data_IF_466807679600
#
_entry.id   IF_466807679600
#
_cell.length_a   1.000
_cell.length_b   1.000
_cell.length_c   1.000
_cell.angle_alpha   90.00
_cell.angle_beta   90.00
_cell.angle_gamma   90.00
#
_symmetry.space_group_name_H-M   'P 1'
#
loop_
_entity.id
_entity.type
_entity.pdbx_description
1 polymer ?
#
# COMPACT_ATOMS: atom_id res chain seq x y z
N UNK A 1 5.55 -20.57 -49.65
CA UNK A 1 6.96 -20.30 -49.41
C UNK A 1 7.25 -19.59 -47.76
N UNK A 2 7.79 -20.22 -47.05
CA UNK A 2 8.21 -20.12 -45.73
C UNK A 2 9.47 -19.07 -46.05
N UNK A 3 8.92 -18.18 -45.13
CA UNK A 3 10.17 -16.86 -44.91
C UNK A 3 11.94 -17.34 -44.67
N UNK A 4 12.38 -16.81 -45.63
CA UNK A 4 13.66 -16.48 -45.93
C UNK A 4 14.55 -15.78 -44.32
N UNK A 5 15.03 -17.17 -42.88
CA UNK A 5 15.78 -16.58 -42.36
C UNK A 5 17.00 -15.02 -43.02
N UNK A 6 16.41 -14.32 -42.62
CA UNK A 6 17.27 -12.88 -42.61
C UNK A 6 17.34 -12.88 -40.85
N UNK A 7 18.60 -13.46 -41.09
CA UNK A 7 19.17 -13.02 -39.77
C UNK A 7 18.63 -11.31 -39.28
N UNK A 8 17.88 -11.01 -38.80
CA UNK A 8 17.51 -9.50 -38.19
C UNK A 8 17.52 -9.74 -37.02
N UNK A 9 18.40 -8.31 -36.23
CA UNK A 9 18.45 -8.66 -34.48
C UNK A 9 17.38 -8.27 -34.15
N UNK A 10 17.03 -8.50 -33.08
CA UNK A 10 15.75 -8.91 -31.91
C UNK A 10 15.84 -6.89 -32.20
N UNK A 11 16.70 -5.97 -32.01
CA UNK A 11 16.97 -4.75 -31.89
C UNK A 11 16.60 -3.64 -32.95
N UNK A 12 16.95 -4.57 -34.52
CA UNK A 12 16.16 -3.82 -35.32
C UNK A 12 14.81 -3.83 -35.55
N UNK A 13 14.25 -5.40 -35.43
CA UNK A 13 12.92 -5.92 -35.63
C UNK A 13 12.13 -4.98 -34.70
N UNK A 14 12.57 -4.70 -33.30
CA UNK A 14 11.59 -4.07 -32.13
C UNK A 14 11.74 -2.32 -32.45
N UNK A 15 12.87 -1.93 -33.60
CA UNK A 15 13.08 -0.77 -34.10
C UNK A 15 11.75 -0.41 -34.72
N UNK A 16 11.89 -0.98 -36.15
CA UNK A 16 11.23 -1.31 -37.12
C UNK A 16 9.67 -1.35 -37.01
N UNK A 17 9.15 -1.79 -35.83
CA UNK A 17 7.42 -2.14 -35.34
C UNK A 17 6.83 -0.89 -33.81
N UNK A 18 8.53 -0.48 -33.69
CA UNK A 18 7.95 0.54 -32.63
C UNK A 18 7.98 -0.60 -31.34
N UNK A 19 8.50 -1.23 -30.66
CA UNK A 19 7.96 -2.43 -29.66
C UNK A 19 9.31 -1.88 -28.85
N UNK A 20 9.39 -1.58 -27.76
CA UNK A 20 10.37 -1.94 -26.47
C UNK A 20 10.89 -3.42 -27.18
N UNK A 21 12.54 -3.04 -27.32
CA UNK A 21 13.25 -4.41 -27.29
C UNK A 21 13.25 -5.19 -26.18
N UNK A 22 12.86 -5.01 -24.75
CA UNK A 22 13.19 -5.66 -23.64
C UNK A 22 11.84 -6.23 -23.91
N UNK A 23 11.09 -5.80 -24.25
CA UNK A 23 9.39 -6.62 -24.37
C UNK A 23 9.68 -7.80 -25.51
N UNK A 24 10.45 -7.41 -26.21
CA UNK A 24 10.59 -8.60 -27.39
C UNK A 24 11.36 -9.74 -27.14
N UNK A 25 12.53 -9.51 -26.27
CA UNK A 25 13.37 -10.36 -25.73
C UNK A 25 12.17 -11.15 -24.79
N UNK A 26 11.96 -10.65 -24.01
CA UNK A 26 10.65 -11.13 -23.04
C UNK A 26 9.66 -11.93 -23.97
N UNK A 27 9.04 -11.49 -24.90
CA UNK A 27 7.77 -12.33 -25.34
C UNK A 27 8.85 -13.65 -26.16
N UNK A 28 9.76 -13.71 -26.71
CA UNK A 28 10.71 -14.65 -27.50
C UNK A 28 10.98 -15.66 -26.87
N UNK A 29 11.16 -15.28 -25.60
CA UNK A 29 11.64 -16.58 -24.65
C UNK A 29 10.21 -17.12 -24.00
N UNK A 30 8.57 -16.58 -23.68
CA UNK A 30 7.70 -17.04 -23.17
C UNK A 30 7.63 -18.03 -24.70
N UNK A 31 7.74 -17.58 -25.94
CA UNK A 31 7.18 -18.49 -27.32
C UNK A 31 7.98 -19.47 -27.34
N UNK A 32 9.46 -19.24 -27.19
CA UNK A 32 10.75 -20.70 -27.41
C UNK A 32 9.89 -21.81 -26.16
N UNK A 33 9.43 -21.16 -24.70
CA UNK A 33 9.10 -22.23 -23.75
C UNK A 33 7.84 -23.04 -23.94
N UNK A 34 7.00 -22.11 -24.20
CA UNK A 34 5.63 -22.08 -24.16
C UNK A 34 4.45 -22.11 -25.38
N UNK A 35 5.19 -21.77 -26.87
CA UNK A 35 4.97 -21.53 -27.87
C UNK A 35 3.96 -20.12 -27.60
N UNK A 36 2.96 -20.63 -28.60
CA UNK A 36 1.49 -19.67 -28.55
C UNK A 36 1.12 -19.12 -27.23
N UNK A 37 0.62 -20.11 -26.58
CA UNK A 37 0.28 -19.91 -25.27
C UNK A 37 1.22 -19.20 -24.41
N UNK A 38 2.89 -19.28 -24.38
CA UNK A 38 3.14 -18.11 -23.41
C UNK A 38 2.86 -16.43 -23.82
N UNK A 39 2.33 -16.13 -24.86
CA UNK A 39 1.90 -14.80 -25.78
C UNK A 39 0.19 -14.21 -25.08
N UNK A 40 -0.40 -15.39 -24.56
CA UNK A 40 -1.53 -15.07 -24.00
C UNK A 40 -1.74 -13.83 -23.30
N UNK A 41 -2.68 -12.98 -22.78
CA UNK A 41 -2.76 -12.10 -21.88
C UNK A 41 -2.52 -12.93 -20.18
N UNK A 42 -1.85 -12.65 -19.64
CA UNK A 42 -1.77 -13.46 -18.00
C UNK A 42 -2.60 -12.70 -17.31
N UNK A 43 -3.15 -13.59 -16.36
CA UNK A 43 -4.01 -12.95 -15.19
C UNK A 43 -3.47 -12.57 -14.17
N UNK A 44 -3.97 -11.92 -13.06
CA UNK A 44 -3.43 -11.51 -12.30
C UNK A 44 -2.85 -13.30 -10.89
N UNK A 45 -2.26 -13.64 -10.78
CA UNK A 45 -1.79 -14.44 -9.76
C UNK A 45 -1.76 -14.17 -8.26
N UNK A 46 -1.59 -14.88 -7.20
CA UNK A 46 -0.97 -15.02 -6.19
C UNK A 46 0.14 -16.04 -5.94
N UNK A 47 1.36 -15.76 -5.19
CA UNK A 47 2.05 -16.83 -5.49
C UNK A 47 2.28 -17.36 -3.87
N UNK A 48 2.12 -18.46 -3.28
CA UNK A 48 2.81 -18.44 -1.88
C UNK A 48 4.00 -18.30 -1.68
N UNK A 49 4.22 -18.68 -0.48
CA UNK A 49 5.78 -18.53 0.08
C UNK A 49 6.83 -19.40 -0.14
N UNK A 50 6.15 -20.60 -0.48
CA UNK A 50 7.07 -21.48 -0.78
C UNK A 50 7.30 -21.39 -1.88
N UNK A 51 6.29 -21.28 -2.90
CA UNK A 51 6.43 -20.93 -4.19
C UNK A 51 7.86 -19.88 -4.35
N UNK A 52 7.47 -18.94 -3.87
CA UNK A 52 8.73 -17.91 -3.76
C UNK A 52 9.96 -18.06 -3.56
N UNK A 53 9.86 -18.29 -2.59
CA UNK A 53 11.33 -19.45 -1.54
C UNK A 53 12.14 -20.34 -2.70
N UNK A 54 11.55 -21.24 -3.73
CA UNK A 54 11.67 -22.24 -4.67
C UNK A 54 12.07 -21.14 -5.40
N UNK A 55 11.70 -20.51 -5.95
CA UNK A 55 12.19 -19.82 -7.62
C UNK A 55 13.80 -18.86 -7.10
N UNK A 56 13.63 -18.32 -5.72
CA UNK A 56 14.64 -17.71 -5.16
C UNK A 56 15.69 -18.41 -5.02
N UNK A 57 15.43 -19.89 -4.44
CA UNK A 57 16.63 -20.88 -4.34
C UNK A 57 17.16 -21.24 -5.76
N UNK A 58 16.38 -21.25 -6.73
CA UNK A 58 16.52 -21.69 -7.95
C UNK A 58 17.78 -20.62 -8.60
N UNK A 59 17.57 -19.73 -8.40
CA UNK A 59 18.17 -18.08 -9.39
C UNK A 59 19.47 -19.15 -8.21
N UNK A 60 19.51 -19.04 -6.96
CA UNK A 60 21.14 -19.12 -6.44
C UNK A 60 21.75 -19.79 -7.03
N UNK A 61 20.85 -21.51 -6.61
CA UNK A 61 21.86 -22.77 -7.17
C UNK A 61 22.25 -22.71 -8.33
N UNK A 62 21.30 -22.35 -9.41
CA UNK A 62 21.70 -22.71 -10.73
C UNK A 62 22.03 -21.23 -11.51
N UNK A 63 22.35 -20.29 -11.17
CA UNK A 63 23.00 -19.34 -11.72
C UNK A 63 21.88 -18.37 -12.53
N UNK A 64 21.17 -18.49 -12.64
CA UNK A 64 20.24 -18.08 -13.43
C UNK A 64 19.83 -16.56 -13.36
N UNK A 65 19.44 -16.08 -14.48
CA UNK A 65 19.04 -14.58 -14.21
C UNK A 65 17.60 -14.44 -13.78
N UNK A 66 16.85 -13.35 -13.69
CA UNK A 66 15.79 -12.74 -13.05
C UNK A 66 14.66 -13.59 -14.08
N UNK A 67 14.92 -12.98 -15.91
CA UNK A 67 14.43 -12.89 -16.81
C UNK A 67 14.57 -14.88 -17.15
N UNK A 68 15.16 -15.21 -16.86
CA UNK A 68 15.39 -16.82 -17.26
C UNK A 68 14.23 -17.65 -16.48
N UNK A 69 14.22 -17.39 -14.74
CA UNK A 69 14.18 -17.26 -13.45
C UNK A 69 12.24 -17.45 -14.28
N UNK A 70 11.62 -16.20 -14.57
CA UNK A 70 10.70 -15.82 -15.23
C UNK A 70 9.72 -16.82 -16.13
N UNK A 71 10.66 -16.88 -17.28
CA UNK A 71 10.43 -18.12 -17.96
C UNK A 71 10.30 -19.53 -17.43
N UNK A 72 11.32 -19.61 -16.65
CA UNK A 72 11.28 -20.87 -15.54
C UNK A 72 10.13 -21.46 -14.68
N UNK A 73 10.15 -20.39 -14.39
CA UNK A 73 8.38 -20.75 -13.09
C UNK A 73 7.21 -19.91 -13.89
N UNK A 74 6.96 -19.39 -15.14
CA UNK A 74 5.93 -19.16 -15.90
C UNK A 74 5.65 -17.38 -14.78
N UNK A 75 6.44 -16.77 -14.41
CA UNK A 75 6.32 -15.40 -14.03
C UNK A 75 6.53 -14.64 -14.52
N UNK A 76 5.03 -13.55 -14.62
CA UNK A 76 4.94 -12.78 -15.75
C UNK A 76 5.82 -11.10 -15.97
N UNK A 77 6.23 -10.79 -14.96
CA UNK A 77 7.42 -10.03 -14.99
C UNK A 77 8.67 -10.00 -13.73
N UNK A 78 9.53 -10.08 -14.74
CA UNK A 78 11.09 -9.80 -13.89
C UNK A 78 10.86 -8.92 -12.47
N UNK A 79 10.44 -7.66 -12.25
CA UNK A 79 9.76 -6.97 -11.66
C UNK A 79 9.28 -7.72 -9.91
N UNK A 80 8.72 -8.94 -10.60
CA UNK A 80 8.20 -9.67 -9.57
C UNK A 80 9.11 -9.91 -8.50
N UNK A 81 10.05 -11.09 -9.33
CA UNK A 81 10.86 -11.64 -9.15
C UNK A 81 11.87 -10.78 -8.17
N UNK A 82 12.61 -9.54 -8.76
CA UNK A 82 13.47 -8.65 -8.12
C UNK A 82 12.89 -8.17 -6.91
N UNK A 83 11.74 -8.02 -6.29
CA UNK A 83 10.75 -7.87 -5.75
C UNK A 83 10.70 -8.92 -3.88
N UNK A 84 11.07 -9.76 -4.55
CA UNK A 84 11.07 -11.04 -3.97
C UNK A 84 12.30 -11.13 -3.04
N UNK A 85 13.46 -11.14 -4.12
CA UNK A 85 14.66 -10.70 -3.90
C UNK A 85 15.12 -9.95 -2.77
N UNK A 86 14.50 -8.50 -3.01
CA UNK A 86 14.59 -7.06 -2.12
C UNK A 86 13.87 -7.60 -0.78
N UNK A 87 12.86 -7.67 -0.67
CA UNK A 87 11.79 -8.48 0.18
C UNK A 87 12.32 -9.65 1.21
N UNK A 88 12.86 -10.40 0.36
CA UNK A 88 13.88 -11.44 1.03
C UNK A 88 15.10 -11.38 1.90
N UNK A 89 15.69 -10.04 1.17
CA UNK A 89 17.09 -9.59 1.45
C UNK A 89 16.90 -8.77 3.05
N UNK A 90 15.86 -8.28 2.75
CA UNK A 90 15.33 -7.61 3.99
C UNK A 90 14.87 -7.56 5.11
N UNK A 91 13.63 -8.92 5.20
CA UNK A 91 12.84 -9.19 6.23
C UNK A 91 12.94 -11.04 6.18
N UNK A 92 13.84 -11.80 5.46
CA UNK A 92 13.84 -13.18 5.58
C UNK A 92 12.74 -13.50 4.67
N UNK A 93 12.45 -14.70 5.22
CA UNK A 93 10.99 -15.45 4.94
C UNK A 93 9.51 -15.01 5.58
N UNK A 94 9.59 -13.72 6.17
CA UNK A 94 8.48 -13.06 6.48
C UNK A 94 8.56 -11.69 5.46
N UNK A 95 9.77 -11.42 4.83
CA UNK A 95 9.25 -10.39 3.57
C UNK A 95 8.71 -11.00 2.68
N UNK A 96 8.01 -12.45 2.27
CA UNK A 96 7.82 -13.70 1.38
C UNK A 96 6.16 -13.33 1.34
N UNK A 97 5.95 -13.03 2.74
CA UNK A 97 4.07 -13.22 3.09
C UNK A 97 3.24 -11.93 2.16
N UNK A 98 2.38 -12.42 1.71
CA UNK A 98 1.82 -12.06 0.94
C UNK A 98 0.76 -11.13 1.98
N UNK A 99 1.23 -9.39 1.14
CA UNK A 99 0.56 -8.55 1.96
C UNK A 99 -0.53 -8.36 1.41
N UNK A 100 -1.61 -8.08 2.67
CA UNK A 100 -3.18 -7.57 2.35
C UNK A 100 -3.38 -6.65 1.20
N UNK A 101 -3.67 -6.66 0.05
CA UNK A 101 -4.36 -5.66 -0.63
C UNK A 101 -5.11 -4.38 -0.42
N UNK A 102 -4.96 -3.32 -0.78
CA UNK A 102 -5.67 -2.38 -0.51
C UNK A 102 -5.21 -1.64 0.54
N UNK A 103 -5.90 -0.44 1.04
CA UNK A 103 -5.82 0.67 2.28
C UNK A 103 -6.28 -0.29 3.71
N UNK A 104 -5.49 -0.63 4.40
CA UNK A 104 -5.51 -1.36 5.53
C UNK A 104 -6.89 -0.88 6.18
N UNK A 105 -7.79 -1.84 6.97
CA UNK A 105 -9.17 -1.43 7.41
C UNK A 105 -8.63 -1.49 8.71
N UNK A 106 -8.23 0.37 8.89
CA UNK A 106 -7.99 1.17 10.21
C UNK A 106 -9.52 1.64 10.53
N UNK A 107 -10.23 0.92 11.24
CA UNK A 107 -11.00 1.25 12.04
C UNK A 107 -12.15 0.55 12.70
N UNK A 108 -11.44 0.88 14.27
CA UNK A 108 -11.39 -0.13 15.34
C UNK A 108 -12.35 1.21 16.81
N UNK A 109 -12.47 2.35 16.32
CA UNK A 109 -12.93 3.15 17.13
C UNK A 109 -13.23 4.28 17.25
N UNK A 110 -14.00 4.46 15.73
CA UNK A 110 -14.84 5.58 15.25
C UNK A 110 -16.04 5.29 15.75
N UNK A 111 -16.58 5.54 16.44
CA UNK A 111 -18.08 5.58 17.41
C UNK A 111 -18.95 6.34 16.46
N UNK A 112 -19.33 6.66 15.64
CA UNK A 112 -20.18 7.44 15.02
C UNK A 112 -21.27 8.37 16.47
N UNK A 113 -21.11 9.46 16.12
CA UNK A 113 -21.85 10.23 17.27
C UNK A 113 -23.15 10.12 16.84
N UNK A 114 -24.14 9.53 17.96
CA UNK A 114 -25.68 9.58 18.07
C UNK A 114 -25.94 10.73 17.56
N UNK A 115 -27.19 10.65 16.69
CA UNK A 115 -27.51 11.50 16.13
C UNK A 115 -28.41 12.00 17.54
N UNK A 116 -28.78 13.29 17.58
CA UNK A 116 -29.71 13.92 18.37
C UNK A 116 -31.11 13.42 17.84
N UNK A 117 -31.78 12.41 18.92
CA UNK A 117 -32.92 12.55 18.61
C UNK A 117 -34.17 13.56 18.70
N UNK A 118 -35.45 13.34 17.80
CA UNK A 118 -35.88 14.60 17.41
C UNK A 118 -37.13 14.35 18.64
N UNK A 119 -37.24 13.24 19.35
CA UNK A 119 -37.86 13.69 20.89
C UNK A 119 -37.53 14.98 21.48
N UNK A 120 -38.66 15.83 21.89
CA UNK A 120 -38.35 16.85 23.00
C UNK A 120 -37.10 16.34 24.08
N UNK A 121 -36.38 16.90 24.86
CA UNK A 121 -36.18 16.21 25.77
C UNK A 121 -36.78 16.41 27.38
N UNK A 122 -36.84 15.70 27.96
CA UNK A 122 -37.95 15.49 29.23
C UNK A 122 -37.12 16.53 30.26
N UNK A 123 -37.91 16.99 31.14
CA UNK A 123 -37.80 18.22 32.23
C UNK A 123 -36.46 18.05 32.72
N UNK A 124 -36.19 16.70 33.08
CA UNK A 124 -35.13 16.24 33.57
C UNK A 124 -33.86 16.53 33.51
N UNK A 125 -33.60 16.26 31.81
CA UNK A 125 -32.36 15.90 31.12
C UNK A 125 -32.12 17.62 30.46
N UNK A 126 -33.43 18.60 30.34
CA UNK A 126 -32.76 19.80 30.45
C UNK A 126 -32.66 20.59 31.55
N UNK A 127 -32.67 19.90 32.72
CA UNK A 127 -32.22 20.60 33.81
C UNK A 127 -31.03 20.34 33.77
N UNK A 128 -30.32 19.04 33.63
CA UNK A 128 -28.97 18.30 33.83
C UNK A 128 -28.16 19.48 32.52
N UNK A 129 -28.82 19.66 31.23
CA UNK A 129 -28.12 20.41 30.82
C UNK A 129 -27.93 21.63 30.79
N UNK A 130 -28.81 22.50 31.66
CA UNK A 130 -28.70 23.64 32.22
C UNK A 130 -28.04 24.23 33.43
N UNK A 131 -27.55 22.73 33.85
CA UNK A 131 -26.96 22.51 35.07
C UNK A 131 -25.16 22.25 34.60
N UNK A 132 -24.89 21.96 33.34
CA UNK A 132 -23.81 21.82 32.51
C UNK A 132 -23.44 22.85 31.84
N UNK A 133 -24.28 23.97 31.67
CA UNK A 133 -24.03 25.06 31.39
C UNK A 133 -23.58 26.26 32.31
N UNK A 134 -24.70 25.79 33.18
CA UNK A 134 -24.51 26.84 34.49
C UNK A 134 -23.02 26.60 35.16
N UNK A 135 -22.73 25.07 35.27
CA UNK A 135 -21.14 24.84 36.04
C UNK A 135 -20.04 25.33 34.77
N UNK A 136 -19.90 24.85 33.25
CA UNK A 136 -19.49 25.70 32.80
C UNK A 136 -19.06 27.15 32.70
N UNK A 137 -19.96 27.88 32.64
CA UNK A 137 -19.95 29.12 32.90
C UNK A 137 -19.34 29.72 34.08
N UNK A 138 -20.04 29.03 35.37
CA UNK A 138 -19.11 29.45 36.43
C UNK A 138 -17.40 29.33 36.46
N UNK A 139 -17.21 28.27 35.62
CA UNK A 139 -15.22 27.55 35.88
C UNK A 139 -14.99 28.71 35.04
N UNK A 140 -15.83 29.58 33.82
CA UNK A 140 -15.21 30.47 33.00
C UNK A 140 -14.96 32.17 33.91
N UNK A 141 -15.99 32.17 34.54
CA UNK A 141 -15.83 33.41 35.70
C UNK A 141 -14.99 33.31 36.73
N UNK A 142 -15.22 31.71 37.63
CA UNK A 142 -13.49 31.55 38.32
C UNK A 142 -12.08 32.17 37.80
N UNK A 143 -12.00 31.69 36.62
CA UNK A 143 -11.09 31.23 35.89
C UNK A 143 -10.48 33.14 35.22
N UNK A 144 -11.54 34.00 34.79
CA UNK A 144 -11.67 35.48 35.25
C UNK A 144 -10.96 35.81 36.20
N UNK A 145 -11.71 35.37 37.23
CA UNK A 145 -11.94 36.33 38.41
C UNK A 145 -9.93 36.15 38.98
N UNK A 146 -9.75 34.70 38.69
CA UNK A 146 -8.44 34.26 39.24
C UNK A 146 -7.02 34.94 38.12
N UNK A 147 -7.29 35.44 36.78
CA UNK A 147 -6.32 36.33 36.31
C UNK A 147 -6.82 37.27 36.11
N UNK A 148 -7.58 38.35 36.83
CA UNK A 148 -7.82 39.48 36.98
C UNK A 148 -7.13 39.91 38.40
N UNK A 149 -7.51 38.97 40.09
CA UNK A 149 -6.32 39.26 41.07
C UNK A 149 -4.73 39.18 40.96
N UNK A 150 -4.34 37.78 39.70
CA UNK A 150 -3.21 38.11 39.36
C UNK A 150 -2.69 39.16 38.77
N UNK A 151 -3.47 39.53 38.03
CA UNK A 151 -3.06 41.02 37.01
C UNK A 151 -2.89 42.65 38.28
N UNK A 152 -3.84 42.09 39.60
CA UNK A 152 -4.26 43.62 40.38
C UNK A 152 -2.96 43.13 41.27
N UNK A 153 -2.86 41.93 41.87
CA UNK A 153 -1.33 41.91 42.53
C UNK A 153 -0.27 42.02 41.99
N UNK A 154 0.16 42.26 40.73
CA UNK A 154 1.31 42.75 39.75
C UNK A 154 1.47 44.16 39.31
N UNK A 155 0.56 44.84 39.78
CA UNK A 155 0.66 45.98 39.65
C UNK A 155 1.26 46.67 40.47
N UNK A 156 2.31 47.41 40.27
CA UNK A 156 2.78 48.13 41.33
C UNK A 156 2.49 49.51 42.12
N UNK A 157 2.24 49.81 43.39
CA UNK A 157 1.81 50.82 44.19
C UNK A 157 2.62 51.93 42.91
N UNK A 158 1.22 52.90 42.49
CA UNK A 158 2.22 54.06 41.80
C UNK A 158 2.12 54.59 43.00
N UNK A 159 2.92 54.96 43.34
CA UNK A 159 3.04 56.56 44.42
C UNK A 159 3.25 57.87 43.56
#
# INVERSE_FOLDING_TARGET
>A
ELHQNSYRSIESVATEKGFNESNLRKWIGFYHKYGISGLKPRKNRSYSVKFKLEVLKAIETDFISQREACIRFDIAAQSTVLNWQRDYEKNGILGLENKPRGRPKIMNDYKRKKRKSEKPLTREEELLLENEKLRAENDFLKKLDALTLKKNKQKPSKG
#
